data_IF_115506125381
#
_entry.id   IF_115506125381
#
_cell.length_a   1.000
_cell.length_b   1.000
_cell.length_c   1.000
_cell.angle_alpha   90.00
_cell.angle_beta   90.00
_cell.angle_gamma   90.00
#
_symmetry.space_group_name_H-M   'P 1'
#
loop_
_entity.id
_entity.type
_entity.pdbx_description
1 polymer ?
#
# COMPACT_ATOMS: atom_id res chain seq x y z
N UNK A 1 -25.90 -4.46 28.30
CA UNK A 1 -24.78 -4.53 27.47
C UNK A 1 -23.89 -3.51 26.74
N UNK A 2 -23.08 -2.72 27.57
CA UNK A 2 -22.37 -1.75 27.26
C UNK A 2 -21.64 -1.81 25.57
N UNK A 3 -22.66 -1.38 24.42
CA UNK A 3 -21.97 -1.23 23.28
C UNK A 3 -20.31 -0.87 23.12
N UNK A 4 -19.39 -1.54 22.75
CA UNK A 4 -18.20 -1.51 22.59
C UNK A 4 -18.00 -0.86 21.32
N UNK A 5 -17.36 0.71 21.46
CA UNK A 5 -17.67 1.63 20.09
C UNK A 5 -16.06 1.24 19.91
N UNK A 6 -15.08 0.32 20.64
CA UNK A 6 -13.87 -0.36 19.92
C UNK A 6 -13.55 -1.43 20.94
N UNK A 7 -13.74 -2.50 19.43
CA UNK A 7 -12.77 -3.90 20.19
C UNK A 7 -11.45 -4.11 19.16
N UNK A 8 -10.72 -5.41 19.67
CA UNK A 8 -9.76 -5.98 18.92
C UNK A 8 -9.86 -7.04 19.64
N UNK A 9 -9.36 -7.37 17.91
CA UNK A 9 -9.26 -9.25 17.65
C UNK A 9 -8.22 -9.70 16.97
N UNK A 10 -7.77 -10.66 17.24
CA UNK A 10 -6.70 -11.45 16.95
C UNK A 10 -6.34 -12.45 16.36
N UNK A 11 -6.16 -12.18 14.50
CA UNK A 11 -6.05 -13.01 13.69
C UNK A 11 -7.30 -12.85 12.77
N UNK A 12 -7.26 -13.14 11.52
CA UNK A 12 -7.73 -12.95 10.24
C UNK A 12 -9.10 -13.81 10.43
N UNK A 13 -9.40 -14.74 11.15
CA UNK A 13 -10.44 -15.81 10.87
C UNK A 13 -11.27 -14.94 12.21
N UNK A 14 -10.69 -14.67 13.79
CA UNK A 14 -11.72 -13.86 14.95
C UNK A 14 -11.95 -12.36 13.73
N UNK A 15 -11.04 -11.58 13.49
CA UNK A 15 -11.79 -10.34 12.33
C UNK A 15 -13.30 -10.94 11.52
N UNK A 16 -13.07 -12.09 10.93
CA UNK A 16 -14.35 -11.99 9.88
C UNK A 16 -15.22 -12.68 11.13
N UNK A 17 -15.38 -13.48 11.82
CA UNK A 17 -16.26 -13.54 12.55
C UNK A 17 -17.00 -12.73 13.18
N UNK A 18 -16.21 -11.70 13.32
CA UNK A 18 -17.00 -10.47 14.54
C UNK A 18 -17.30 -9.52 13.51
N UNK A 19 -16.36 -8.89 12.27
CA UNK A 19 -16.38 -8.08 11.52
C UNK A 19 -16.39 -8.26 10.23
N UNK A 20 -16.58 -9.13 9.62
CA UNK A 20 -17.29 -9.80 8.28
C UNK A 20 -17.85 -9.28 7.92
N UNK A 21 -19.51 -9.23 8.68
CA UNK A 21 -20.87 -8.44 7.51
C UNK A 21 -20.41 -7.42 8.03
N UNK A 22 -19.63 -6.22 8.48
CA UNK A 22 -19.21 -4.72 7.87
C UNK A 22 -19.20 -4.55 6.28
N UNK A 23 -18.49 -5.45 5.73
CA UNK A 23 -17.76 -5.33 4.45
C UNK A 23 -19.26 -5.47 3.36
N UNK A 24 -19.94 -6.58 4.11
CA UNK A 24 -21.43 -6.55 3.03
C UNK A 24 -22.24 -5.03 3.63
N UNK A 25 -22.34 -4.42 4.40
CA UNK A 25 -23.35 -3.37 4.62
C UNK A 25 -22.71 -2.29 4.38
N UNK A 26 -21.65 -1.96 3.63
CA UNK A 26 -21.03 -0.95 2.83
C UNK A 26 -22.24 -0.10 1.70
N UNK A 27 -22.62 0.56 1.41
CA UNK A 27 -23.55 1.31 0.95
C UNK A 27 -23.39 2.95 0.22
N UNK A 28 -22.03 3.33 0.55
CA UNK A 28 -21.77 4.67 0.14
C UNK A 28 -19.96 4.81 -0.50
N UNK A 29 -19.67 4.54 0.58
CA UNK A 29 -18.20 4.63 0.69
C UNK A 29 -17.53 3.59 1.01
N UNK A 30 -16.69 3.24 0.43
CA UNK A 30 -15.30 2.51 0.73
C UNK A 30 -13.93 2.62 0.57
N UNK A 31 -12.73 2.95 1.66
CA UNK A 31 -11.50 3.22 1.81
C UNK A 31 -10.83 2.34 2.43
N UNK A 32 -9.69 2.12 1.48
CA UNK A 32 -8.45 1.59 1.86
C UNK A 32 -6.91 2.39 2.16
N UNK A 33 -6.91 1.92 2.71
CA UNK A 33 -5.18 2.39 2.96
C UNK A 33 -4.10 1.77 2.98
N UNK A 34 -3.73 1.12 2.50
CA UNK A 34 -2.12 -0.49 2.10
C UNK A 34 -0.94 0.04 1.82
N UNK A 35 -0.24 -0.32 2.36
CA UNK A 35 1.09 -0.75 1.78
C UNK A 35 1.61 -1.13 0.67
N UNK A 36 0.49 -2.33 0.60
CA UNK A 36 1.15 -3.07 -0.55
C UNK A 36 -0.10 -3.70 -0.56
N UNK A 37 -0.25 -5.04 -1.86
CA UNK A 37 -1.52 -5.12 -2.35
C UNK A 37 -1.59 -6.81 -1.37
N UNK A 38 -0.80 -6.79 -0.22
CA UNK A 38 -1.39 -8.03 0.69
C UNK A 38 -1.83 -7.58 2.06
N UNK A 39 -3.39 -7.32 1.54
CA UNK A 39 -4.47 -6.45 2.45
C UNK A 39 -4.71 -7.88 3.33
N UNK A 40 -5.22 -7.41 4.24
CA UNK A 40 -6.34 -8.27 5.20
C UNK A 40 -7.63 -8.74 4.54
N UNK A 41 -8.06 -7.55 3.57
CA UNK A 41 -9.49 -7.82 3.39
C UNK A 41 -9.59 -8.89 2.51
N UNK A 42 -10.46 -9.57 2.57
CA UNK A 42 -10.64 -11.62 2.18
C UNK A 42 -11.18 -11.65 0.75
N UNK A 43 -10.82 -12.72 0.49
CA UNK A 43 -11.60 -12.82 -1.16
C UNK A 43 -13.17 -12.89 -1.18
N UNK A 44 -13.97 -13.00 -0.09
CA UNK A 44 -15.50 -12.54 0.02
C UNK A 44 -15.53 -11.42 0.57
N UNK A 45 -14.89 -11.18 1.22
CA UNK A 45 -15.19 -9.36 1.22
C UNK A 45 -14.48 -8.12 0.06
N UNK A 46 -13.76 -9.05 -0.94
CA UNK A 46 -13.45 -8.34 -1.73
C UNK A 46 -14.34 -8.53 -2.78
N UNK A 47 -15.26 -9.70 -2.82
CA UNK A 47 -16.26 -9.78 -3.35
C UNK A 47 -17.36 -9.08 -3.35
N UNK A 48 -17.85 -8.94 -2.11
CA UNK A 48 -19.10 -8.15 -1.98
C UNK A 48 -18.80 -6.95 -2.84
N UNK A 49 -17.48 -6.04 -1.86
CA UNK A 49 -17.27 -5.02 -2.43
C UNK A 49 -17.35 -4.24 -3.88
N UNK A 50 -16.34 -5.51 -4.94
CA UNK A 50 -16.58 -5.83 -6.43
C UNK A 50 -17.82 -5.51 -6.92
N UNK A 51 -18.95 -6.75 -6.38
CA UNK A 51 -20.51 -6.98 -6.25
C UNK A 51 -20.91 -5.41 -6.61
N UNK A 52 -21.04 -4.71 -5.11
CA UNK A 52 -21.40 -3.56 -4.73
C UNK A 52 -20.96 -2.36 -6.30
N UNK A 53 -19.57 -2.83 -6.13
CA UNK A 53 -19.32 -1.43 -7.47
C UNK A 53 -20.15 -2.08 -8.64
N UNK A 54 -20.32 -2.73 -8.99
CA UNK A 54 -21.47 -3.86 -10.38
C UNK A 54 -22.55 -3.33 -10.29
N UNK A 55 -23.57 -3.38 -8.96
CA UNK A 55 -24.43 -3.41 -9.09
C UNK A 55 -25.23 -1.74 -8.35
N UNK A 56 -26.16 -0.98 -9.85
CA UNK A 56 -26.27 0.24 -9.49
C UNK A 56 -25.80 1.33 -9.49
N UNK A 57 -25.74 2.34 -10.43
CA UNK A 57 -25.59 3.75 -10.24
C UNK A 57 -24.26 3.89 -9.80
N UNK A 58 -22.52 3.47 -11.16
CA UNK A 58 -21.79 3.90 -10.20
C UNK A 58 -21.34 5.43 -9.82
N UNK A 59 -22.10 6.26 -9.73
CA UNK A 59 -21.85 7.59 -8.79
C UNK A 59 -22.67 7.30 -7.39
N UNK A 60 -23.15 6.32 -6.91
CA UNK A 60 -23.49 6.25 -5.52
C UNK A 60 -22.69 5.54 -4.50
N UNK A 61 -21.91 4.92 -4.67
CA UNK A 61 -20.88 3.77 -4.16
C UNK A 61 -19.63 4.36 -4.46
N UNK A 62 -18.44 4.45 -3.79
CA UNK A 62 -17.25 5.05 -4.39
C UNK A 62 -16.04 4.22 -3.63
N UNK A 63 -15.39 3.50 -4.15
CA UNK A 63 -14.52 2.93 -3.73
C UNK A 63 -12.48 3.57 -4.10
N UNK A 64 -12.19 3.82 -3.38
CA UNK A 64 -11.06 4.67 -2.65
C UNK A 64 -9.81 3.61 -2.36
N UNK A 65 -8.77 3.39 -3.10
CA UNK A 65 -7.50 2.59 -2.66
C UNK A 65 -6.24 3.67 -2.79
N UNK A 66 -5.64 4.24 -1.41
CA UNK A 66 -4.61 4.58 -1.49
C UNK A 66 -3.51 3.80 -0.98
N UNK A 67 -2.58 3.56 -1.65
CA UNK A 67 -1.86 2.77 -2.30
C UNK A 67 0.35 3.64 -2.26
N UNK A 68 1.30 2.57 -1.20
CA UNK A 68 1.98 3.17 -0.84
C UNK A 68 2.58 2.38 -2.25
N UNK A 69 3.76 3.12 -2.93
CA UNK A 69 4.84 2.62 -3.96
C UNK A 69 5.19 1.55 -4.53
N UNK A 70 5.49 0.87 -3.36
CA UNK A 70 5.49 -0.72 -3.04
C UNK A 70 4.39 -2.01 -3.68
N UNK A 71 3.41 -1.57 -3.85
CA UNK A 71 2.26 -2.09 -4.11
C UNK A 71 2.29 -1.93 -5.55
N UNK A 72 3.36 -1.58 -6.30
CA UNK A 72 3.21 -1.38 -8.48
C UNK A 72 4.90 -2.29 -8.37
N UNK A 73 5.09 -2.84 -7.46
CA UNK A 73 6.72 -3.90 -7.58
C UNK A 73 6.99 -4.48 -8.83
N UNK A 74 5.85 -5.26 -9.39
CA UNK A 74 6.00 -5.63 -11.06
C UNK A 74 4.74 -5.79 -11.36
N UNK A 75 5.05 -5.90 -12.62
CA UNK A 75 3.87 -5.60 -13.41
C UNK A 75 2.39 -6.60 -13.82
N UNK A 76 2.38 -7.69 -13.05
CA UNK A 76 1.46 -8.31 -12.37
C UNK A 76 0.49 -7.41 -11.78
N UNK A 77 1.45 -6.82 -10.32
CA UNK A 77 0.42 -6.13 -9.62
C UNK A 77 0.19 -5.00 -10.17
N UNK A 78 1.01 -4.31 -11.49
CA UNK A 78 0.22 -3.11 -12.06
C UNK A 78 -0.86 -3.57 -12.93
N UNK A 79 -0.80 -4.65 -13.54
CA UNK A 79 -1.92 -5.22 -14.13
C UNK A 79 -3.28 -5.37 -13.83
N UNK A 80 -2.86 -6.05 -12.08
CA UNK A 80 -4.03 -6.07 -11.05
C UNK A 80 -4.68 -4.61 -11.04
N UNK A 81 -3.78 -3.21 -10.67
CA UNK A 81 -4.44 -2.12 -10.32
C UNK A 81 -5.09 -1.36 -11.00
N UNK A 82 -4.79 -1.51 -12.46
CA UNK A 82 -5.32 -1.09 -14.25
C UNK A 82 -6.79 -1.90 -13.92
N UNK A 83 -6.66 -3.04 -13.98
CA UNK A 83 -8.38 -3.84 -13.75
C UNK A 83 -8.76 -3.80 -12.69
N UNK A 84 -8.34 -2.89 -11.40
CA UNK A 84 -9.46 -2.63 -10.03
C UNK A 84 -9.87 -1.04 -10.75
N UNK A 85 -8.92 -0.40 -11.26
CA UNK A 85 -9.25 0.95 -11.49
C UNK A 85 -10.67 0.87 -12.77
N UNK A 86 -10.07 -0.49 -13.76
CA UNK A 86 -10.89 0.01 -14.86
C UNK A 86 -12.68 -0.64 -14.30
N UNK A 87 -12.09 -1.38 -13.04
CA UNK A 87 -14.22 -1.72 -13.08
C UNK A 87 -14.48 -0.50 -11.59
N UNK A 88 -14.10 0.82 -11.74
CA UNK A 88 -14.83 2.03 -10.80
C UNK A 88 -14.00 2.40 -9.77
N UNK A 89 -12.94 1.74 -9.33
CA UNK A 89 -11.90 1.54 -8.35
C UNK A 89 -11.28 3.25 -8.84
N UNK A 90 -11.55 4.69 -7.80
CA UNK A 90 -10.47 4.97 -7.48
C UNK A 90 -9.26 4.72 -7.17
N UNK A 91 -8.00 4.61 -7.85
CA UNK A 91 -6.37 4.44 -7.33
C UNK A 91 -5.41 5.37 -7.27
N UNK A 92 -4.90 5.80 -5.95
CA UNK A 92 -3.76 6.94 -6.14
C UNK A 92 -2.72 6.06 -5.18
N UNK A 93 -1.17 6.49 -5.41
CA UNK A 93 -0.19 6.58 -5.13
C UNK A 93 0.29 7.83 -3.82
N UNK A 94 0.57 6.78 -2.53
CA UNK A 94 0.39 7.87 -1.73
C UNK A 94 2.31 8.12 -1.49
N UNK A 95 2.64 9.41 -1.54
CA UNK A 95 3.92 10.04 -1.62
C UNK A 95 4.74 9.57 0.14
N UNK A 96 3.52 8.97 0.74
CA UNK A 96 3.92 9.55 2.37
C UNK A 96 3.61 7.55 3.10
N UNK A 97 4.46 7.59 3.79
CA UNK A 97 4.13 5.93 4.50
C UNK A 97 3.05 5.65 5.35
N UNK A 98 2.34 4.59 4.88
CA UNK A 98 0.84 3.68 5.38
C UNK A 98 1.78 2.80 5.92
N UNK A 99 1.59 3.18 7.35
CA UNK A 99 2.46 1.94 8.40
C UNK A 99 1.26 1.08 8.78
N UNK A 100 0.29 1.14 8.71
CA UNK A 100 -0.94 0.67 9.22
C UNK A 100 -1.63 0.46 7.84
N UNK A 101 -2.26 -0.91 7.59
CA UNK A 101 -3.71 -0.96 6.39
C UNK A 101 -4.81 -0.66 7.42
N UNK A 102 -5.35 0.53 6.96
CA UNK A 102 -6.63 0.86 7.24
C UNK A 102 -7.70 0.83 6.37
N UNK A 103 -9.18 0.80 6.60
CA UNK A 103 -10.29 0.08 6.38
C UNK A 103 -11.68 1.53 6.83
N UNK A 104 -12.08 2.15 5.80
CA UNK A 104 -12.82 2.67 6.35
C UNK A 104 -13.99 2.66 5.42
N UNK A 105 -15.50 2.23 6.32
CA UNK A 105 -16.82 1.99 5.63
C UNK A 105 -17.62 2.44 5.93
N UNK A 106 -18.33 3.80 4.83
CA UNK A 106 -19.28 4.49 5.28
C UNK A 106 -19.50 5.72 6.20
N UNK A 107 -18.22 5.83 6.29
CA UNK A 107 -17.90 6.95 7.45
C UNK A 107 -18.55 6.42 9.32
N UNK A 108 -18.43 5.02 9.07
CA UNK A 108 -19.29 4.50 10.18
C UNK A 108 -17.94 3.63 10.96
N UNK A 109 -17.81 2.74 10.26
CA UNK A 109 -16.64 2.02 10.76
C UNK A 109 -15.29 2.03 10.10
N UNK A 110 -14.12 1.74 11.07
CA UNK A 110 -12.53 1.76 11.26
C UNK A 110 -12.44 0.76 11.54
N UNK A 111 -11.80 -0.15 10.59
CA UNK A 111 -10.76 -1.34 10.48
C UNK A 111 -8.87 -0.78 10.32
N UNK A 112 -8.28 -1.31 11.42
CA UNK A 112 -6.85 -1.08 11.61
C UNK A 112 -6.47 -2.12 11.81
N UNK A 113 -5.30 -2.63 10.87
CA UNK A 113 -4.75 -3.89 10.75
C UNK A 113 -3.32 -3.55 11.82
N UNK A 114 -2.60 -3.73 13.05
CA UNK A 114 -1.56 -4.11 13.08
C UNK A 114 -0.46 -4.76 12.43
N UNK A 115 0.66 -4.23 13.14
CA UNK A 115 1.70 -5.60 12.51
C UNK A 115 1.47 -6.60 12.53
N UNK A 116 2.05 -7.48 11.17
CA UNK A 116 2.25 -8.89 11.59
C UNK A 116 3.03 -9.43 12.31
N UNK A 117 2.66 -10.48 13.25
CA UNK A 117 3.71 -11.11 14.23
C UNK A 117 3.41 -12.79 13.65
N UNK A 118 4.64 -13.51 13.99
CA UNK A 118 4.43 -14.91 14.48
C UNK A 118 2.83 -15.42 15.09
N UNK A 119 2.63 -14.58 15.42
CA UNK A 119 1.24 -15.35 16.32
C UNK A 119 -0.14 -14.62 15.40
N UNK A 120 -0.16 -14.41 14.33
CA UNK A 120 -1.30 -13.51 13.64
C UNK A 120 -0.93 -11.98 14.44
N UNK A 121 -1.53 -11.46 13.17
CA UNK A 121 -2.15 -9.97 13.52
C UNK A 121 -3.70 -9.31 14.39
N UNK A 122 -3.26 -8.26 14.78
CA UNK A 122 -3.67 -7.54 15.74
C UNK A 122 -4.59 -6.67 14.30
N UNK A 123 -6.08 -6.49 15.00
CA UNK A 123 -6.91 -5.86 14.35
C UNK A 123 -7.76 -4.94 15.51
N UNK A 124 -7.84 -3.73 15.42
CA UNK A 124 -8.66 -2.76 16.13
C UNK A 124 -9.79 -2.17 15.38
N UNK A 125 -10.98 -2.92 15.57
CA UNK A 125 -12.24 -2.30 14.38
C UNK A 125 -13.03 -1.45 15.84
N UNK A 126 -13.47 -0.12 15.14
CA UNK A 126 -14.37 0.87 15.54
C UNK A 126 -15.58 1.46 15.14
N UNK A 127 -16.26 1.94 15.95
CA UNK A 127 -17.60 2.66 15.17
C UNK A 127 -17.48 3.77 16.21
N UNK A 128 -16.92 4.18 16.89
CA UNK A 128 -16.42 5.37 17.08
C UNK A 128 -16.55 6.36 16.52
N UNK A 129 -17.67 7.65 16.64
CA UNK A 129 -17.49 8.71 15.16
C UNK A 129 -16.44 9.48 15.08
N UNK A 130 -16.14 9.63 16.52
CA UNK A 130 -15.04 11.02 16.19
C UNK A 130 -13.29 10.16 16.18
N UNK A 131 -12.96 8.91 16.15
CA UNK A 131 -11.63 7.99 15.90
C UNK A 131 -12.28 8.29 14.19
N UNK A 132 -13.40 7.53 13.80
CA UNK A 132 -13.63 7.51 12.12
C UNK A 132 -13.92 8.49 11.95
N UNK A 133 -14.26 9.91 12.35
CA UNK A 133 -13.65 11.40 11.51
C UNK A 133 -12.55 11.86 11.25
N UNK A 134 -11.63 11.51 12.52
CA UNK A 134 -10.71 11.38 12.42
C UNK A 134 -9.29 10.86 11.51
N UNK A 135 -9.79 9.64 11.52
CA UNK A 135 -8.82 9.42 10.91
C UNK A 135 -9.46 9.55 9.24
N UNK A 136 -10.84 9.68 8.97
CA UNK A 136 -11.19 10.07 7.18
C UNK A 136 -10.38 11.18 6.99
N UNK A 137 -10.39 12.37 7.87
CA UNK A 137 -9.92 13.42 7.49
C UNK A 137 -8.33 13.36 7.22
N UNK A 138 -7.77 12.57 8.19
CA UNK A 138 -5.99 12.29 7.43
C UNK A 138 -6.10 11.18 6.66
N UNK A 139 -6.82 10.09 6.51
CA UNK A 139 -6.95 10.04 4.49
C UNK A 139 -7.44 10.94 4.11
N UNK A 140 -8.30 11.63 3.67
CA UNK A 140 -8.99 12.85 3.01
C UNK A 140 -7.68 13.77 2.73
N UNK A 141 -6.90 13.83 3.58
CA UNK A 141 -5.68 14.79 3.35
C UNK A 141 -4.48 14.24 2.93
N UNK A 142 -3.74 12.62 2.80
CA UNK A 142 -3.12 12.03 2.28
C UNK A 142 -3.66 11.64 0.78
N UNK A 143 -4.76 11.40 0.65
CA UNK A 143 -5.80 11.25 -0.80
C UNK A 143 -5.22 12.50 -1.39
N UNK A 144 -5.54 13.64 -1.25
CA UNK A 144 -5.88 14.80 -2.00
C UNK A 144 -4.47 15.33 -2.65
N UNK A 145 -3.51 14.81 -1.54
CA UNK A 145 -1.74 14.84 -2.15
C UNK A 145 -1.16 13.75 -2.91
N UNK A 146 -1.78 12.72 -2.95
CA UNK A 146 -1.52 11.34 -3.93
C UNK A 146 -1.66 11.51 -5.18
N UNK A 147 -0.76 10.95 -5.80
CA UNK A 147 -1.08 10.62 -7.22
C UNK A 147 -1.92 9.82 -7.90
N UNK A 148 -2.39 9.97 -8.81
CA UNK A 148 -3.39 9.18 -9.34
C UNK A 148 -2.86 8.06 -10.21
N UNK A 149 -2.98 6.89 -10.26
CA UNK A 149 -2.41 5.69 -10.57
C UNK A 149 -1.88 5.78 -12.27
N UNK A 150 -2.57 6.24 -13.32
CA UNK A 150 -1.80 6.51 -14.98
C UNK A 150 -0.97 7.78 -14.84
N UNK A 151 -1.07 8.78 -13.80
CA UNK A 151 -0.05 9.90 -13.44
C UNK A 151 1.25 9.19 -13.17
N UNK A 152 1.22 8.37 -12.24
CA UNK A 152 2.12 8.04 -11.12
C UNK A 152 2.78 7.13 -12.05
N UNK A 153 2.41 6.07 -12.57
CA UNK A 153 2.38 5.42 -14.03
C UNK A 153 3.54 5.67 -15.01
N UNK A 154 2.90 6.96 -15.12
CA UNK A 154 3.41 8.03 -16.75
C UNK A 154 4.65 8.94 -15.91
N UNK A 155 4.43 8.70 -15.01
CA UNK A 155 6.06 9.30 -14.44
C UNK A 155 7.25 9.00 -14.86
N UNK A 156 8.68 9.44 -14.99
CA UNK A 156 9.34 9.26 -15.74
C UNK A 156 10.58 8.73 -14.67
N UNK A 157 9.75 8.62 -13.40
CA UNK A 157 10.46 8.00 -11.81
C UNK A 157 10.76 6.35 -12.31
N UNK A 158 11.82 6.11 -12.35
CA UNK A 158 12.59 4.44 -12.37
C UNK A 158 11.55 4.03 -11.18
N UNK A 159 10.59 3.24 -11.37
CA UNK A 159 10.33 1.86 -10.86
C UNK A 159 11.24 0.90 -10.24
N UNK A 160 11.32 1.40 -9.28
CA UNK A 160 12.67 0.26 -8.57
C UNK A 160 11.45 -0.95 -8.40
N UNK A 161 12.15 -1.99 -8.39
CA UNK A 161 11.19 -3.26 -7.99
C UNK A 161 12.24 -3.46 -6.16
N UNK A 162 11.65 -4.36 -5.68
CA UNK A 162 12.31 -4.38 -4.38
C UNK A 162 13.70 -5.12 -4.15
N UNK A 163 13.97 -5.68 -4.75
CA UNK A 163 15.80 -5.79 -4.83
C UNK A 163 16.88 -4.37 -5.22
N UNK A 164 16.40 -3.76 -6.43
CA UNK A 164 16.56 -2.62 -6.28
C UNK A 164 16.87 -1.18 -5.51
N UNK A 165 15.32 -1.34 -4.53
CA UNK A 165 15.36 -0.99 -3.05
C UNK A 165 16.96 -1.13 -2.61
N UNK A 166 16.50 -2.27 -2.21
CA UNK A 166 17.76 -2.84 -0.98
C UNK A 166 19.04 -2.31 -1.59
N UNK A 167 19.32 -2.56 -2.93
CA UNK A 167 20.42 -2.24 -3.56
C UNK A 167 21.06 -0.66 -3.78
N UNK A 168 19.52 0.21 -3.97
CA UNK A 168 19.65 1.82 -3.70
C UNK A 168 20.25 1.96 -2.18
N UNK A 169 19.03 1.27 -1.15
CA UNK A 169 19.92 1.36 0.58
C UNK A 169 21.04 1.34 0.77
N UNK A 170 21.87 -0.43 0.58
CA UNK A 170 23.11 -0.40 0.23
C UNK A 170 23.71 0.29 0.00
N UNK A 171 23.52 0.87 -1.16
CA UNK A 171 24.80 2.18 -2.04
C UNK A 171 24.23 3.59 -1.06
N UNK A 172 23.38 4.24 -0.72
CA UNK A 172 23.49 4.82 0.40
C UNK A 172 24.19 5.08 1.70
N UNK A 173 24.25 3.62 2.54
CA UNK A 173 25.23 3.34 3.68
C UNK A 173 26.91 3.40 3.49
N UNK A 174 26.89 3.86 2.38
CA UNK A 174 28.57 3.66 2.37
C UNK A 174 29.20 2.72 2.45
N UNK A 175 28.22 1.47 2.78
CA UNK A 175 28.98 0.04 2.19
C UNK A 175 29.84 -0.32 0.77
N UNK A 176 31.29 -0.80 1.06
CA UNK A 176 31.46 -1.77 0.05
C UNK A 176 30.70 -2.92 -0.66
N UNK A 177 31.29 -2.71 -2.28
CA UNK A 177 30.10 -3.64 -3.11
C UNK A 177 30.43 -5.08 -2.15
N UNK A 178 31.21 -5.56 -1.93
CA UNK A 178 31.75 -6.98 -0.98
C UNK A 178 30.90 -7.30 -0.13
N UNK A 179 31.06 -6.15 1.15
CA UNK A 179 29.87 -5.88 2.29
C UNK A 179 28.39 -6.15 1.79
N UNK A 180 28.22 -5.20 0.74
CA UNK A 180 26.49 -5.16 0.47
C UNK A 180 26.14 -6.33 -0.13
N UNK A 181 26.79 -6.73 -1.00
CA UNK A 181 26.24 -8.04 -1.32
C UNK A 181 26.91 -9.66 -0.02
N UNK A 182 27.68 -9.51 0.46
CA UNK A 182 26.92 -10.24 2.22
C UNK A 182 26.24 -10.12 2.56
N UNK A 183 25.81 -8.97 2.80
CA UNK A 183 24.39 -8.80 3.25
C UNK A 183 23.05 -9.10 2.82
N UNK A 184 23.19 -9.14 1.67
CA UNK A 184 21.94 -9.49 0.64
C UNK A 184 21.89 -10.93 -0.03
N UNK A 185 23.00 -11.50 0.70
CA UNK A 185 22.84 -12.89 0.34
C UNK A 185 23.38 -13.08 -1.27
N UNK A 186 24.36 -12.26 -2.11
CA UNK A 186 24.30 -12.77 -3.84
C UNK A 186 25.92 -12.52 -3.56
N UNK A 187 26.30 -13.18 -4.94
CA UNK A 187 27.81 -12.89 -5.08
C UNK A 187 27.68 -11.68 -5.39
N UNK A 188 29.30 -11.41 -5.17
CA UNK A 188 29.23 -10.11 -5.60
C UNK A 188 29.31 -9.38 -7.00
N UNK A 189 29.67 -10.77 -8.13
CA UNK A 189 29.43 -10.24 -9.38
C UNK A 189 27.99 -10.15 -9.62
N UNK A 190 26.77 -10.67 -8.91
CA UNK A 190 25.82 -10.44 -9.09
C UNK A 190 25.09 -9.08 -8.31
N UNK A 191 25.47 -8.91 -7.43
CA UNK A 191 25.81 -7.39 -6.86
C UNK A 191 26.03 -6.38 -8.01
N UNK A 192 27.28 -6.41 -8.87
CA UNK A 192 27.70 -5.33 -9.51
C UNK A 192 26.75 -5.36 -10.66
N UNK A 193 26.27 -6.73 -10.77
CA UNK A 193 25.36 -6.54 -12.60
C UNK A 193 24.08 -5.79 -12.12
N UNK A 194 23.46 -6.22 -10.95
CA UNK A 194 22.38 -5.42 -10.42
C UNK A 194 22.55 -3.74 -10.30
N UNK A 195 23.49 -3.28 -9.58
CA UNK A 195 24.05 -2.13 -9.90
C UNK A 195 23.95 -1.09 -10.85
N UNK A 196 24.83 -1.65 -11.41
CA UNK A 196 24.99 -1.35 -13.14
C UNK A 196 23.55 -1.25 -13.86
N UNK A 197 22.60 -2.16 -13.59
CA UNK A 197 21.19 -1.73 -13.76
C UNK A 197 20.39 -0.57 -13.00
N UNK A 198 20.31 -0.71 -12.30
CA UNK A 198 20.12 0.79 -11.39
C UNK A 198 20.80 1.99 -11.87
N UNK A 199 21.43 1.74 -11.81
CA UNK A 199 22.78 3.11 -12.39
C UNK A 199 22.09 3.59 -13.67
N UNK A 200 21.93 2.58 -14.39
CA UNK A 200 21.09 2.62 -16.12
C UNK A 200 19.77 3.30 -16.27
N UNK A 201 18.92 2.83 -15.30
CA UNK A 201 17.62 2.72 -14.74
C UNK A 201 17.46 4.17 -14.25
N UNK A 202 18.58 4.77 -13.12
CA UNK A 202 18.40 6.22 -12.77
C UNK A 202 19.05 6.82 -13.78
N UNK A 203 19.79 7.04 -14.64
CA UNK A 203 20.26 7.82 -15.77
C UNK A 203 21.51 8.46 -14.95
N UNK A 204 22.58 7.87 -14.24
CA UNK A 204 23.20 7.77 -13.19
C UNK A 204 25.14 7.66 -13.88
N UNK A 205 25.68 8.22 -13.93
CA UNK A 205 27.13 7.98 -14.35
C UNK A 205 27.81 7.90 -13.00
N UNK A 206 27.63 8.31 -11.83
CA UNK A 206 28.14 7.42 -10.96
C UNK A 206 26.88 7.30 -9.53
N UNK A 207 27.86 6.47 -8.87
CA UNK A 207 27.26 6.01 -7.33
C UNK A 207 26.85 7.26 -6.54
N UNK A 208 27.62 8.31 -6.54
CA UNK A 208 26.86 9.85 -5.61
C UNK A 208 25.88 10.09 -6.46
N UNK A 209 25.73 10.33 -8.10
CA UNK A 209 24.65 11.11 -8.99
C UNK A 209 23.54 10.09 -8.84
N UNK A 210 23.52 8.77 -8.79
CA UNK A 210 23.02 8.20 -8.28
C UNK A 210 21.84 8.03 -7.13
N UNK A 211 22.72 8.14 -6.23
CA UNK A 211 22.06 8.69 -4.81
C UNK A 211 21.77 9.76 -4.78
N UNK A 212 22.07 10.96 -5.55
CA UNK A 212 21.17 12.20 -5.79
C UNK A 212 20.13 11.99 -6.10
N UNK A 213 19.99 11.26 -7.20
CA UNK A 213 18.54 11.04 -8.07
C UNK A 213 17.98 10.14 -7.20
N UNK A 214 18.08 9.40 -6.68
CA UNK A 214 16.98 8.73 -5.83
C UNK A 214 17.00 9.51 -4.62
N UNK A 215 17.40 10.55 -4.16
CA UNK A 215 16.87 11.49 -3.25
C UNK A 215 16.09 11.95 -3.78
N UNK A 216 15.90 12.76 -4.90
CA UNK A 216 14.97 13.67 -5.89
C UNK A 216 14.02 12.84 -6.24
N UNK A 217 14.39 11.85 -6.38
CA UNK A 217 13.12 10.70 -6.69
C UNK A 217 12.28 10.37 -5.39
N UNK A 218 12.82 10.68 -4.54
CA UNK A 218 11.98 9.56 -2.91
C UNK A 218 12.11 8.53 -3.19
N UNK A 219 12.91 7.53 -3.56
CA UNK A 219 13.26 6.37 -3.83
C UNK A 219 13.97 5.59 -2.55
N UNK A 220 14.61 6.42 -2.23
CA UNK A 220 15.67 6.34 -0.98
C UNK A 220 14.57 6.13 0.09
N UNK A 221 13.83 6.64 0.31
CA UNK A 221 12.68 6.50 1.56
C UNK A 221 12.14 5.20 1.98
#
# INVERSE_FOLDING_TARGET
MRNQQVFSVRGDAELIERAGHLFESAQAEFLCAARDLKTFSQPEARAAIRNRMRARDSSAFTVRKLLSPVALADEEARAHLRLVQSKGALVRISGSQLPHETILIDQQVMILAGRQTPIGREYTVTTSQTLVDGVHSLFRAIWDAAAGLDTYLRSDIPHLDADSRMILKALGSGLTDASAAKRLGVSLRTYRRRVAELMVRLEADSRFQAGLRAGELKLSR
#
